data_IF_677146142114
#
_entry.id   IF_677146142114
#
_cell.length_a   1.000
_cell.length_b   1.000
_cell.length_c   1.000
_cell.angle_alpha   90.00
_cell.angle_beta   90.00
_cell.angle_gamma   90.00
#
_symmetry.space_group_name_H-M   'P 1'
#
loop_
_entity.id
_entity.type
_entity.pdbx_description
1 polymer ?
#
# COMPACT_ATOMS: atom_id res chain seq x y z
N UNK A 1 -19.73 7.27 -7.43
CA UNK A 1 -17.82 7.95 -7.99
C UNK A 1 -18.27 8.00 -9.45
N UNK A 2 -17.69 9.12 -9.65
CA UNK A 2 -17.37 9.37 -11.23
C UNK A 2 -16.11 8.69 -11.53
N UNK A 3 -16.95 7.66 -12.61
CA UNK A 3 -15.87 6.80 -13.33
C UNK A 3 -14.48 7.88 -13.92
N UNK A 4 -13.63 8.51 -13.62
CA UNK A 4 -12.50 9.08 -14.37
C UNK A 4 -12.37 8.11 -15.45
N UNK A 5 -12.92 8.58 -16.54
CA UNK A 5 -12.02 7.42 -17.74
C UNK A 5 -11.00 8.14 -18.27
N UNK A 6 -9.80 7.39 -18.17
CA UNK A 6 -8.37 7.87 -18.04
C UNK A 6 -8.47 7.77 -19.40
N UNK A 7 -9.02 7.47 -20.49
CA UNK A 7 -8.68 7.20 -21.93
C UNK A 7 -9.33 8.54 -22.36
N UNK A 8 -10.04 9.67 -21.32
CA UNK A 8 -10.53 10.84 -22.22
C UNK A 8 -9.26 12.06 -21.84
N UNK A 9 -8.81 11.78 -20.76
CA UNK A 9 -7.20 12.93 -20.43
C UNK A 9 -6.48 12.87 -21.83
N UNK A 10 -5.72 14.58 -21.56
CA UNK A 10 -4.84 14.95 -22.20
C UNK A 10 -3.41 14.29 -21.79
N UNK A 11 -2.37 14.19 -22.21
CA UNK A 11 -1.32 13.91 -22.11
C UNK A 11 -0.32 14.74 -20.44
N UNK A 12 -0.60 15.49 -20.69
CA UNK A 12 -0.76 16.61 -19.01
C UNK A 12 -0.96 16.04 -17.78
N UNK A 13 -2.74 16.26 -18.18
CA UNK A 13 -3.49 15.11 -17.14
C UNK A 13 -2.96 13.96 -16.62
N UNK A 14 -2.70 12.88 -17.83
CA UNK A 14 -2.49 11.65 -17.21
C UNK A 14 -0.89 11.55 -16.45
N UNK A 15 0.15 12.85 -16.98
CA UNK A 15 1.26 12.69 -15.91
C UNK A 15 0.99 12.80 -14.88
N UNK A 16 0.13 13.92 -14.68
CA UNK A 16 -0.29 14.87 -13.04
C UNK A 16 -1.00 13.01 -12.49
N UNK A 17 -1.83 12.13 -12.69
CA UNK A 17 -2.43 10.82 -12.48
C UNK A 17 -1.46 9.87 -12.20
N UNK A 18 -0.05 10.44 -13.03
CA UNK A 18 1.18 8.89 -13.10
C UNK A 18 1.53 9.66 -11.76
N UNK A 19 2.12 10.90 -11.44
CA UNK A 19 2.77 10.84 -10.40
C UNK A 19 2.00 11.18 -9.15
N UNK A 20 0.90 10.82 -9.19
CA UNK A 20 -0.05 11.12 -7.85
C UNK A 20 0.10 9.21 -7.59
N UNK A 21 0.00 8.52 -8.48
CA UNK A 21 0.14 6.68 -8.47
C UNK A 21 1.51 6.70 -7.77
N UNK A 22 2.70 7.00 -8.63
CA UNK A 22 3.79 7.11 -7.77
C UNK A 22 4.34 7.46 -6.66
N UNK A 23 3.34 8.17 -6.27
CA UNK A 23 3.57 8.70 -4.42
C UNK A 23 2.53 8.02 -3.46
N UNK A 24 1.62 7.95 -4.51
CA UNK A 24 0.99 6.42 -3.64
C UNK A 24 1.49 5.42 -3.68
N UNK A 25 2.42 4.68 -4.52
CA UNK A 25 3.34 3.67 -4.35
C UNK A 25 4.05 3.76 -3.16
N UNK A 26 4.81 4.51 -3.40
CA UNK A 26 6.02 4.81 -2.14
C UNK A 26 5.48 5.05 -0.56
N UNK A 27 4.46 6.19 -0.72
CA UNK A 27 3.89 5.95 0.71
C UNK A 27 3.09 4.48 1.44
N UNK A 28 2.86 3.72 0.44
CA UNK A 28 2.19 2.58 0.38
C UNK A 28 3.54 1.70 1.30
N UNK A 29 4.49 2.07 0.13
CA UNK A 29 5.94 1.22 0.70
C UNK A 29 6.48 1.32 1.97
N UNK A 30 6.14 2.77 2.31
CA UNK A 30 6.92 3.49 3.38
C UNK A 30 5.96 2.74 5.01
N UNK A 31 4.30 2.79 4.55
CA UNK A 31 3.81 2.30 5.39
C UNK A 31 3.57 0.98 5.76
N UNK A 32 4.02 0.17 4.77
CA UNK A 32 4.32 -1.45 4.98
C UNK A 32 5.35 -1.64 5.67
N UNK A 33 6.36 -0.65 5.48
CA UNK A 33 7.84 -1.31 6.32
C UNK A 33 7.63 -0.87 7.59
N UNK A 34 6.74 0.46 8.04
CA UNK A 34 6.57 0.86 9.21
C UNK A 34 5.48 -0.58 9.94
N UNK A 35 4.83 -0.89 9.53
CA UNK A 35 3.83 -1.93 9.94
C UNK A 35 4.87 -3.36 10.46
N UNK A 36 5.73 -3.58 9.11
CA UNK A 36 6.83 -4.22 9.28
C UNK A 36 7.67 -4.87 10.72
N UNK A 37 8.08 -3.61 10.73
CA UNK A 37 8.84 -3.28 11.88
C UNK A 37 8.03 -3.55 13.88
N UNK A 38 6.82 -2.61 13.08
CA UNK A 38 6.00 -3.10 14.77
C UNK A 38 6.04 -4.38 14.81
N UNK A 39 5.95 -5.26 13.80
CA UNK A 39 5.68 -6.88 13.89
C UNK A 39 6.85 -7.25 14.42
N UNK A 40 7.68 -6.58 13.71
CA UNK A 40 9.18 -7.70 13.90
C UNK A 40 9.93 -7.19 15.44
N UNK A 41 9.47 -5.88 15.97
CA UNK A 41 10.00 -5.47 17.50
C UNK A 41 8.75 -6.27 18.31
N UNK A 42 7.78 -6.50 18.34
CA UNK A 42 6.99 -6.95 19.23
C UNK A 42 7.00 -8.67 18.77
N UNK A 43 8.08 -9.29 18.14
CA UNK A 43 8.16 -10.59 17.71
C UNK A 43 9.32 -11.03 19.12
N UNK A 44 9.73 -9.88 18.87
CA UNK A 44 11.34 -10.14 19.29
C UNK A 44 11.18 -9.47 20.51
N UNK A 45 10.25 -8.75 21.16
CA UNK A 45 10.61 -8.30 23.03
C UNK A 45 9.45 -9.45 23.64
N UNK A 46 8.53 -10.27 22.49
CA UNK A 46 8.11 -11.73 23.42
C UNK A 46 9.03 -13.04 23.43
N UNK A 47 10.39 -13.08 22.04
CA UNK A 47 11.40 -13.69 22.50
C UNK A 47 11.91 -13.64 23.47
N UNK A 48 12.25 -12.28 23.94
CA UNK A 48 13.25 -11.76 24.62
C UNK A 48 12.75 -11.38 26.38
N UNK A 49 11.44 -11.48 26.42
CA UNK A 49 10.60 -11.05 27.14
C UNK A 49 10.36 -12.11 28.24
N UNK A 50 10.64 -12.32 29.70
CA UNK A 50 9.98 -12.77 30.76
C UNK A 50 8.65 -13.09 30.31
N UNK A 51 7.33 -12.01 30.83
CA UNK A 51 5.93 -12.08 30.33
C UNK A 51 5.39 -13.10 28.91
N UNK A 52 5.51 -14.05 29.24
CA UNK A 52 4.50 -14.59 28.00
C UNK A 52 3.20 -15.04 27.70
N UNK A 53 2.11 -13.23 27.52
CA UNK A 53 1.29 -12.84 27.27
C UNK A 53 0.82 -13.37 26.17
N UNK A 54 -0.01 -14.25 25.73
CA UNK A 54 -0.46 -14.72 24.07
C UNK A 54 -1.21 -13.10 23.58
N UNK A 55 -2.07 -12.87 24.44
CA UNK A 55 -2.73 -11.50 24.03
C UNK A 55 -1.65 -10.44 23.27
N UNK A 56 -0.67 -10.48 24.07
CA UNK A 56 0.51 -9.03 24.00
C UNK A 56 1.00 -8.94 22.55
N UNK A 57 0.73 -10.25 21.95
CA UNK A 57 1.90 -10.72 20.61
C UNK A 57 0.30 -11.01 19.73
N UNK A 58 -0.66 -11.22 19.67
CA UNK A 58 -2.51 -11.77 18.79
C UNK A 58 -2.65 -10.00 18.69
N UNK A 59 -3.01 -8.97 19.39
CA UNK A 59 -3.22 -7.79 18.70
C UNK A 59 -2.55 -6.87 18.07
N UNK A 60 -0.98 -6.91 18.04
CA UNK A 60 -0.16 -6.32 17.50
C UNK A 60 0.03 -7.15 16.39
N UNK A 61 -0.47 -8.36 15.65
CA UNK A 61 -0.08 -9.27 15.18
C UNK A 61 -0.95 -8.79 14.09
N UNK A 62 -2.75 -8.62 14.32
CA UNK A 62 -3.78 -9.02 13.74
C UNK A 62 -4.28 -7.45 12.65
N UNK A 63 -3.79 -6.15 13.37
CA UNK A 63 -4.19 -5.31 12.90
C UNK A 63 -3.01 -5.13 12.05
N UNK A 64 -1.75 -4.68 11.66
CA UNK A 64 -0.44 -4.69 10.59
C UNK A 64 -1.27 -5.67 9.44
N UNK A 65 -1.05 -7.01 9.57
CA UNK A 65 -1.54 -7.81 8.34
C UNK A 65 -3.10 -7.41 7.30
N UNK A 66 -3.39 -7.34 8.28
CA UNK A 66 -4.77 -6.62 7.91
C UNK A 66 -5.07 -5.30 7.13
N UNK A 67 -4.04 -4.49 7.58
CA UNK A 67 -3.71 -3.15 7.14
C UNK A 67 -2.66 -3.75 5.38
N UNK A 68 -1.68 -4.21 5.57
CA UNK A 68 -0.69 -4.58 4.66
C UNK A 68 -1.66 -5.04 3.72
N UNK A 69 -2.15 -6.17 4.23
CA UNK A 69 -3.33 -7.03 3.05
C UNK A 69 -4.06 -5.72 2.14
N UNK A 70 -4.89 -4.99 2.59
CA UNK A 70 -5.57 -3.96 2.44
C UNK A 70 -4.90 -2.70 1.78
N UNK A 71 -3.39 -2.65 1.50
CA UNK A 71 -2.79 -0.84 1.11
C UNK A 71 -2.38 -2.33 -0.12
N UNK A 72 -1.92 -3.45 0.17
CA UNK A 72 -1.31 -4.20 -0.97
C UNK A 72 -2.31 -4.84 -2.26
N UNK A 73 -3.58 -4.77 -1.66
CA UNK A 73 -4.48 -4.66 -2.88
C UNK A 73 -4.98 -3.08 -4.06
N UNK A 74 -4.17 -3.55 -5.16
CA UNK A 74 -4.02 -2.28 -6.17
C UNK A 74 -5.38 -2.28 -6.17
N UNK A 75 -5.78 -0.67 -6.76
CA UNK A 75 -7.11 -0.40 -6.70
C UNK A 75 -7.71 -0.94 -8.29
N UNK A 76 -8.72 -1.27 -8.81
CA UNK A 76 -8.87 -1.22 -10.12
C UNK A 76 -9.09 0.10 -11.22
N UNK A 77 -9.12 1.14 -10.03
CA UNK A 77 -8.23 2.68 -10.78
C UNK A 77 -7.17 3.04 -11.00
N UNK A 78 -6.22 2.20 -10.04
CA UNK A 78 -4.57 1.91 -10.72
C UNK A 78 -4.16 0.99 -11.59
N UNK A 79 -4.84 0.22 -11.90
CA UNK A 79 -4.86 -1.38 -12.79
C UNK A 79 -5.04 -0.06 -14.08
N UNK A 80 -6.38 0.11 -14.14
CA UNK A 80 -7.06 0.86 -15.55
C UNK A 80 -5.76 2.27 -15.84
N UNK A 81 -5.50 2.79 -14.97
CA UNK A 81 -4.70 4.08 -15.24
C UNK A 81 -3.11 3.44 -15.85
N UNK A 82 -2.17 3.02 -15.08
CA UNK A 82 -1.44 1.95 -15.67
C UNK A 82 -1.43 1.04 -16.92
N UNK A 83 -2.75 0.84 -17.47
CA UNK A 83 -3.03 -0.03 -18.61
C UNK A 83 -2.75 1.07 -19.98
N UNK A 84 -3.77 2.30 -19.60
CA UNK A 84 -4.14 3.85 -20.25
C UNK A 84 -2.17 4.22 -20.69
N UNK A 85 -1.32 4.20 -19.45
CA UNK A 85 -0.04 4.53 -19.85
C UNK A 85 0.56 3.86 -20.61
N UNK A 86 0.47 2.54 -20.61
CA UNK A 86 0.94 1.17 -21.13
C UNK A 86 0.86 1.98 -22.72
N UNK A 87 -0.41 1.30 -23.28
CA UNK A 87 -1.16 1.83 -24.37
C UNK A 87 -0.32 3.09 -24.95
N UNK A 88 -0.31 4.40 -24.18
CA UNK A 88 0.17 5.34 -24.64
C UNK A 88 1.68 5.66 -24.86
N UNK A 89 2.25 4.59 -24.66
CA UNK A 89 3.77 4.76 -24.39
C UNK A 89 4.41 5.62 -23.57
N UNK A 90 3.63 6.10 -22.16
CA UNK A 90 3.96 6.94 -21.61
C UNK A 90 4.63 6.76 -20.35
N UNK A 91 4.81 5.33 -20.23
CA UNK A 91 5.22 4.28 -19.22
C UNK A 91 6.49 4.74 -18.45
#
# INVERSE_FOLDING_TARGET
MNKVNFSELTEAELKIEKKKLEKRKVTNALLIGFLAAIVTVALISWILGSKKNPIALLLPMLFPIYFIYRISKKSEKDKALEAILKERNLK
#
